data_IF_837436275060
#
_entry.id   IF_837436275060
#
_cell.length_a   1.000
_cell.length_b   1.000
_cell.length_c   1.000
_cell.angle_alpha   90.00
_cell.angle_beta   90.00
_cell.angle_gamma   90.00
#
_symmetry.space_group_name_H-M   'P 1'
#
loop_
_entity.id
_entity.type
_entity.pdbx_description
1 polymer ?
#
# COMPACT_ATOMS: atom_id res chain seq x y z
N UNK A 1 -24.94 -62.96 -3.39
CA UNK A 1 -24.42 -61.67 -4.36
C UNK A 1 -24.24 -60.06 -4.19
N UNK A 2 -22.70 -60.36 -3.85
CA UNK A 2 -22.22 -59.27 -3.23
C UNK A 2 -22.41 -57.59 -3.58
N UNK A 3 -23.32 -57.31 -4.54
CA UNK A 3 -23.78 -56.06 -4.66
C UNK A 3 -24.34 -54.74 -4.17
N UNK A 4 -24.00 -55.49 -2.53
CA UNK A 4 -24.07 -54.15 -1.74
C UNK A 4 -22.90 -53.78 -1.01
N UNK A 5 -21.58 -54.61 -1.60
CA UNK A 5 -20.03 -54.52 -1.24
C UNK A 5 -19.64 -53.94 -2.22
N UNK A 6 -19.67 -54.16 -3.42
CA UNK A 6 -19.63 -53.76 -4.22
C UNK A 6 -19.62 -52.33 -4.54
N UNK A 7 -20.96 -52.08 -4.10
CA UNK A 7 -21.14 -50.77 -4.32
C UNK A 7 -20.98 -49.54 -2.91
N UNK A 8 -20.57 -49.80 -1.96
CA UNK A 8 -19.87 -49.62 -1.03
C UNK A 8 -18.42 -49.60 -1.52
N UNK A 9 -17.74 -50.09 -2.10
CA UNK A 9 -16.48 -49.98 -2.27
C UNK A 9 -16.11 -49.09 -3.69
N UNK A 10 -16.97 -48.53 -4.58
CA UNK A 10 -17.26 -48.09 -5.37
C UNK A 10 -17.49 -46.81 -4.76
N UNK A 11 -18.20 -46.20 -3.49
CA UNK A 11 -18.25 -44.89 -3.74
C UNK A 11 -17.63 -44.59 -2.56
N UNK A 12 -16.78 -45.96 -1.85
CA UNK A 12 -15.49 -45.43 -0.98
C UNK A 12 -14.39 -45.27 -1.81
N UNK A 13 -14.04 -45.14 -2.58
CA UNK A 13 -13.09 -44.87 -3.97
C UNK A 13 -13.35 -43.81 -4.49
N UNK A 14 -14.53 -43.34 -4.96
CA UNK A 14 -15.16 -42.32 -5.43
C UNK A 14 -14.82 -41.26 -4.74
N UNK A 15 -15.06 -41.41 -3.34
CA UNK A 15 -15.01 -40.18 -2.04
C UNK A 15 -13.45 -40.41 -1.54
N UNK A 16 -12.45 -41.30 -1.89
CA UNK A 16 -10.94 -41.18 -1.66
C UNK A 16 -10.62 -40.36 -3.03
N UNK A 17 -10.82 -40.97 -4.45
CA UNK A 17 -10.48 -39.75 -5.42
C UNK A 17 -10.67 -38.66 -5.20
N UNK A 18 -11.92 -37.59 -4.97
CA UNK A 18 -11.91 -36.86 -4.50
C UNK A 18 -11.85 -35.96 -3.45
N UNK A 19 -11.45 -36.90 -2.70
CA UNK A 19 -10.11 -36.01 -1.57
C UNK A 19 -9.34 -35.89 -2.12
N UNK A 20 -8.10 -36.84 -2.87
CA UNK A 20 -6.94 -36.13 -3.13
C UNK A 20 -7.28 -35.49 -4.24
N UNK A 21 -7.93 -35.02 -5.42
CA UNK A 21 -8.18 -34.44 -6.39
C UNK A 21 -8.12 -32.77 -5.32
N UNK A 22 -9.40 -32.93 -4.38
CA UNK A 22 -9.26 -31.89 -3.11
C UNK A 22 -8.16 -31.34 -2.90
N UNK A 23 -7.60 -32.01 -2.24
CA UNK A 23 -6.42 -31.95 -1.57
C UNK A 23 -5.11 -31.36 -2.23
N UNK A 24 -5.34 -32.73 -3.52
CA UNK A 24 -3.83 -31.82 -4.45
C UNK A 24 -3.80 -30.59 -5.17
N UNK A 25 -5.45 -30.32 -5.33
CA UNK A 25 -5.50 -28.13 -5.95
C UNK A 25 -4.84 -27.41 -4.59
N UNK A 26 -6.03 -28.04 -3.32
CA UNK A 26 -5.56 -27.61 -2.13
C UNK A 26 -3.87 -26.73 -1.75
N UNK A 27 -3.10 -27.67 -1.96
CA UNK A 27 -1.81 -27.90 -2.44
C UNK A 27 -1.05 -26.82 -3.27
N UNK A 28 -1.47 -27.34 -4.47
CA UNK A 28 -0.99 -26.43 -5.35
C UNK A 28 -1.37 -25.17 -5.23
N UNK A 29 -2.56 -24.93 -5.01
CA UNK A 29 -3.27 -23.46 -4.97
C UNK A 29 -2.56 -22.56 -3.59
N UNK A 30 -1.81 -23.36 -2.74
CA UNK A 30 -1.08 -23.04 -1.46
C UNK A 30 0.48 -22.75 -2.31
N UNK A 31 1.24 -23.95 -2.85
CA UNK A 31 1.78 -23.65 -3.52
C UNK A 31 2.12 -22.49 -4.38
N UNK A 32 1.08 -21.92 -5.46
CA UNK A 32 1.06 -20.63 -6.27
C UNK A 32 0.80 -19.69 -5.03
N UNK A 33 0.58 -19.75 -4.41
CA UNK A 33 0.17 -18.36 -3.20
C UNK A 33 1.68 -18.45 -2.69
N UNK A 34 1.92 -19.41 -2.09
CA UNK A 34 3.65 -18.65 -1.57
C UNK A 34 4.15 -18.49 -2.51
N UNK A 35 4.39 -18.93 -3.66
CA UNK A 35 5.31 -18.11 -5.28
C UNK A 35 4.85 -16.87 -5.66
N UNK A 36 3.46 -16.79 -5.53
CA UNK A 36 3.37 -15.24 -5.74
C UNK A 36 3.74 -13.99 -4.72
N UNK A 37 3.30 -14.88 -2.61
CA UNK A 37 3.92 -14.08 -2.38
C UNK A 37 6.06 -13.80 -2.06
N UNK A 38 6.62 -14.81 -2.25
CA UNK A 38 7.86 -14.64 -2.84
C UNK A 38 8.63 -13.83 -3.74
N UNK A 39 7.83 -14.22 -4.83
CA UNK A 39 8.16 -13.28 -5.65
C UNK A 39 7.58 -11.76 -5.83
N UNK A 40 6.65 -11.29 -5.02
CA UNK A 40 6.28 -10.32 -4.54
C UNK A 40 6.96 -9.35 -3.57
N UNK A 41 7.56 -10.55 -2.93
CA UNK A 41 8.40 -9.58 -1.72
C UNK A 41 10.27 -9.78 -2.52
N UNK A 42 10.45 -10.37 -3.32
CA UNK A 42 11.67 -10.08 -4.09
C UNK A 42 11.46 -8.63 -5.12
N UNK A 43 10.18 -8.51 -5.54
CA UNK A 43 9.74 -7.59 -6.93
C UNK A 43 10.09 -5.70 -5.79
N UNK A 44 9.59 -6.31 -4.44
CA UNK A 44 9.14 -5.17 -3.39
C UNK A 44 10.85 -4.49 -2.93
N UNK A 45 11.54 -5.70 -2.44
CA UNK A 45 12.79 -5.56 -1.99
C UNK A 45 13.97 -5.45 -3.21
N UNK A 46 14.21 -5.56 -4.46
CA UNK A 46 14.64 -4.70 -5.39
C UNK A 46 14.17 -3.16 -5.51
N UNK A 47 12.92 -2.54 -5.00
CA UNK A 47 12.88 -1.14 -4.88
C UNK A 47 12.89 -0.81 -3.62
N UNK A 48 13.84 -1.21 -2.96
CA UNK A 48 14.18 -1.10 -1.21
C UNK A 48 13.17 -1.19 -0.48
N UNK A 49 12.04 -1.96 -0.75
CA UNK A 49 10.89 -2.01 0.14
C UNK A 49 11.20 -3.16 1.05
N UNK A 50 10.24 -3.11 2.51
CA UNK A 50 10.34 -4.68 3.19
C UNK A 50 9.61 -5.25 3.16
N UNK A 51 8.66 -5.89 2.16
CA UNK A 51 6.89 -6.36 2.73
C UNK A 51 7.13 -7.45 3.25
N UNK A 52 6.63 -7.81 4.10
CA UNK A 52 6.12 -8.70 5.14
C UNK A 52 4.36 -8.98 5.15
N UNK A 53 3.87 -10.51 5.27
CA UNK A 53 2.70 -10.63 5.08
C UNK A 53 2.31 -11.58 6.15
N UNK A 54 0.59 -11.20 6.82
CA UNK A 54 0.57 -12.12 7.80
C UNK A 54 0.24 -13.35 7.63
N UNK A 55 -0.15 -14.08 8.68
CA UNK A 55 -1.12 -14.86 8.31
C UNK A 55 -2.76 -15.42 7.50
N UNK A 56 -2.66 -16.17 6.99
CA UNK A 56 -3.87 -16.62 5.83
C UNK A 56 -5.21 -16.19 6.60
N UNK A 57 -5.46 -16.49 7.63
CA UNK A 57 -6.37 -16.32 8.91
C UNK A 57 -7.11 -14.81 9.29
N UNK A 58 -5.91 -13.72 9.10
CA UNK A 58 -6.36 -12.49 9.03
C UNK A 58 -6.84 -11.81 8.23
N UNK A 59 -8.04 -11.47 8.49
CA UNK A 59 -8.74 -10.29 7.70
C UNK A 59 -8.02 -9.23 6.67
N UNK A 60 -6.80 -8.61 7.27
CA UNK A 60 -6.11 -7.59 6.06
C UNK A 60 -4.98 -8.59 5.39
N UNK A 61 -5.08 -10.00 5.44
CA UNK A 61 -4.22 -10.47 4.01
C UNK A 61 -5.17 -11.07 3.59
N UNK A 62 -6.26 -11.36 4.39
CA UNK A 62 -7.69 -11.74 2.92
C UNK A 62 -7.98 -10.77 1.75
N UNK A 63 -8.21 -9.55 2.45
CA UNK A 63 -8.51 -8.41 1.55
C UNK A 63 -7.22 -7.76 1.02
N UNK A 64 -6.44 -8.18 1.09
CA UNK A 64 -5.22 -7.78 0.44
C UNK A 64 -4.71 -7.63 -1.30
N UNK A 65 -5.25 -6.40 -1.83
CA UNK A 65 -4.63 -6.93 -3.47
C UNK A 65 -3.67 -6.00 -4.13
N UNK A 66 -2.80 -5.91 -3.25
CA UNK A 66 -1.04 -6.48 -3.50
C UNK A 66 -0.95 -7.01 -4.39
N UNK A 67 -0.31 -7.13 -5.97
CA UNK A 67 -0.25 -7.77 -6.77
C UNK A 67 1.54 -7.35 -7.61
N UNK A 68 2.10 -8.24 -8.26
CA UNK A 68 2.56 -8.07 -8.58
C UNK A 68 2.39 -8.27 -10.58
N UNK A 69 3.07 -7.50 -11.71
CA UNK A 69 2.46 -8.05 -13.18
C UNK A 69 4.24 -8.37 -13.33
N UNK A 70 4.23 -10.04 -13.32
CA UNK A 70 5.26 -9.97 -14.23
C UNK A 70 6.30 -10.17 -15.14
N UNK A 71 5.27 -10.04 -16.17
CA UNK A 71 5.40 -9.78 -17.53
C UNK A 71 6.05 -8.50 -17.61
N UNK A 72 5.32 -7.36 -17.08
CA UNK A 72 5.97 -6.15 -16.63
C UNK A 72 6.96 -5.25 -16.04
N UNK A 73 6.86 -6.15 -14.79
CA UNK A 73 7.97 -6.01 -13.98
C UNK A 73 6.96 -5.12 -12.79
N UNK A 74 5.55 -4.41 -12.81
CA UNK A 74 4.70 -3.31 -12.48
C UNK A 74 4.27 -3.79 -11.58
N UNK A 75 4.35 -2.90 -10.29
CA UNK A 75 3.85 -3.17 -8.61
C UNK A 75 3.12 -3.00 -8.19
N UNK A 76 1.82 -3.27 -8.53
CA UNK A 76 0.58 -2.53 -7.90
C UNK A 76 -0.26 -2.41 -6.45
N UNK A 77 -0.27 -1.84 -5.35
CA UNK A 77 -0.36 -1.70 -4.49
C UNK A 77 -1.71 -1.78 -3.83
N UNK A 78 -2.10 -2.43 -3.02
CA UNK A 78 -3.25 -1.82 -2.65
C UNK A 78 -3.20 -0.68 -1.51
N UNK A 79 -4.17 0.44 -1.32
CA UNK A 79 -3.72 1.71 -0.57
C UNK A 79 -4.77 2.15 0.42
N UNK A 80 -4.81 1.53 1.97
CA UNK A 80 -5.58 2.00 3.12
C UNK A 80 -4.88 3.55 3.01
N UNK A 81 -6.35 4.54 3.00
CA UNK A 81 -6.48 5.80 3.73
C UNK A 81 -7.51 5.88 4.67
N UNK A 82 -6.07 6.42 6.16
CA UNK A 82 -7.42 6.92 7.14
C UNK A 82 -7.50 8.06 7.46
N UNK A 83 -8.40 8.90 7.55
CA UNK A 83 -8.86 10.07 8.24
C UNK A 83 -9.36 10.58 9.39
N UNK A 84 -8.21 10.85 10.43
CA UNK A 84 -8.68 10.46 11.61
C UNK A 84 -9.46 11.84 11.90
N UNK A 85 -9.24 13.10 11.41
CA UNK A 85 -10.21 14.24 11.64
C UNK A 85 -11.88 14.09 11.04
N UNK A 86 -12.35 12.95 10.09
CA UNK A 86 -13.34 12.54 9.97
C UNK A 86 -13.81 11.58 10.59
N UNK A 87 -13.99 11.41 12.13
CA UNK A 87 -14.64 10.01 12.51
C UNK A 87 -14.00 9.12 12.21
N UNK A 88 -12.45 8.93 12.33
CA UNK A 88 -11.71 7.83 11.74
C UNK A 88 -12.20 7.50 10.25
N UNK A 89 -12.68 7.86 9.18
CA UNK A 89 -12.91 7.33 8.38
C UNK A 89 -11.73 6.69 7.14
N UNK A 90 -12.31 5.42 6.42
CA UNK A 90 -11.37 4.47 6.29
C UNK A 90 -11.88 4.42 4.52
N UNK A 91 -10.87 4.35 3.48
CA UNK A 91 -10.98 4.23 2.24
C UNK A 91 -10.08 3.34 1.66
N UNK A 92 -10.16 2.55 0.71
CA UNK A 92 -9.16 1.81 0.21
C UNK A 92 -9.34 1.55 -1.16
N UNK A 93 -8.14 2.29 -1.72
CA UNK A 93 -7.71 2.10 -3.61
C UNK A 93 -7.42 0.51 -3.50
N UNK A 94 -7.59 0.18 -4.66
CA UNK A 94 -7.22 -1.62 -5.19
C UNK A 94 -6.17 -1.00 -6.51
N UNK A 95 -5.24 -2.07 -7.04
CA UNK A 95 -4.23 -1.56 -7.60
C UNK A 95 -4.04 -0.77 -7.93
N UNK A 96 -3.33 0.37 -7.49
CA UNK A 96 -2.69 1.68 -7.23
C UNK A 96 -1.28 1.07 -7.74
N UNK A 97 -0.86 1.60 -9.18
CA UNK A 97 0.92 1.54 -9.52
C UNK A 97 2.07 2.15 -8.51
N UNK A 98 3.01 1.37 -7.73
CA UNK A 98 3.82 2.18 -7.57
C UNK A 98 4.52 3.24 -7.69
N UNK A 99 4.59 3.88 -9.17
CA UNK A 99 5.02 4.80 -10.02
C UNK A 99 4.22 6.24 -9.77
N UNK A 100 2.82 5.97 -9.41
CA UNK A 100 1.95 7.09 -8.99
C UNK A 100 2.52 8.10 -8.08
N UNK A 101 2.54 9.16 -8.16
CA UNK A 101 2.68 10.33 -6.96
C UNK A 101 1.16 9.87 -5.68
N UNK A 102 1.81 10.60 -4.82
CA UNK A 102 0.35 10.52 -3.69
C UNK A 102 -0.28 11.31 -3.82
N UNK A 103 -0.06 12.47 -4.35
CA UNK A 103 -0.79 13.34 -4.84
C UNK A 103 -1.98 13.06 -5.68
N UNK A 104 -1.69 12.32 -6.63
CA UNK A 104 -2.89 11.74 -7.84
C UNK A 104 -3.88 10.86 -7.39
N UNK A 105 -2.80 10.37 -6.55
CA UNK A 105 -3.74 9.19 -5.82
C UNK A 105 -4.84 9.77 -4.63
N UNK A 106 -4.39 10.36 -3.92
CA UNK A 106 -5.11 11.53 -3.08
C UNK A 106 -6.58 12.19 -3.47
N UNK A 107 -5.89 12.80 -4.56
CA UNK A 107 -6.73 14.07 -4.80
C UNK A 107 -7.94 13.49 -5.27
N UNK A 108 -8.40 11.88 -5.50
CA UNK A 108 -9.66 11.56 -5.93
C UNK A 108 -10.66 11.99 -4.64
N UNK A 109 -10.04 12.00 -3.53
CA UNK A 109 -10.87 12.30 -2.12
C UNK A 109 -10.61 13.70 -1.73
N UNK A 110 -9.80 14.25 -2.02
CA UNK A 110 -10.18 15.93 -1.36
C UNK A 110 -10.45 16.72 -2.29
N UNK A 111 -10.38 16.38 -3.95
CA UNK A 111 -10.96 17.08 -4.59
C UNK A 111 -12.49 16.93 -4.72
N UNK A 112 -13.76 17.63 -5.02
CA UNK A 112 -14.98 17.48 -4.83
C UNK A 112 -15.25 16.48 -5.98
N UNK A 113 -15.31 14.98 -5.31
CA UNK A 113 -15.85 13.55 -5.87
C UNK A 113 -16.70 13.63 -5.93
N UNK A 114 -17.94 13.41 -7.51
CA UNK A 114 -19.20 12.66 -7.40
C UNK A 114 -19.66 12.03 -6.31
N UNK A 115 -18.98 11.35 -5.52
CA UNK A 115 -19.48 10.44 -4.74
C UNK A 115 -19.77 11.22 -3.26
N UNK A 116 -21.32 11.44 -3.26
CA UNK A 116 -22.08 12.43 -2.57
C UNK A 116 -21.54 11.82 -0.72
N UNK A 117 -21.24 10.98 -0.64
CA UNK A 117 -20.71 10.07 0.73
C UNK A 117 -19.45 10.95 1.28
N UNK A 118 -18.41 10.82 0.04
CA UNK A 118 -16.97 11.14 0.21
C UNK A 118 -17.14 12.46 0.42
N UNK A 119 -17.88 13.39 0.00
CA UNK A 119 -18.32 14.89 0.36
C UNK A 119 -18.18 15.35 1.22
N UNK A 120 -19.42 14.79 2.28
CA UNK A 120 -19.83 15.38 3.62
C UNK A 120 -18.59 14.90 4.54
N UNK A 121 -17.99 14.04 4.49
CA UNK A 121 -17.33 13.92 5.81
C UNK A 121 -15.77 14.24 4.95
N UNK A 122 -15.37 14.15 4.12
CA UNK A 122 -14.38 15.23 3.86
C UNK A 122 -14.03 16.97 4.16
N UNK A 123 -15.12 17.21 3.86
CA UNK A 123 -15.33 18.49 3.84
C UNK A 123 -13.95 19.42 4.68
N UNK A 124 -14.16 19.03 5.58
CA UNK A 124 -12.76 19.69 6.55
C UNK A 124 -11.47 19.48 5.76
N UNK A 125 -10.80 18.23 4.92
CA UNK A 125 -10.15 18.26 4.57
C UNK A 125 -9.86 19.36 2.91
N UNK A 126 -11.03 19.55 2.42
CA UNK A 126 -11.24 20.15 1.08
C UNK A 126 -11.13 21.67 1.89
N UNK A 127 -11.40 21.92 2.65
CA UNK A 127 -11.39 23.45 3.04
C UNK A 127 -9.91 23.74 3.92
N UNK A 128 -9.15 22.59 4.09
CA UNK A 128 -7.74 23.08 4.34
C UNK A 128 -6.72 23.01 3.45
N UNK A 129 -7.22 22.57 2.07
CA UNK A 129 -6.19 22.91 0.98
C UNK A 129 -4.91 21.69 0.69
N UNK A 130 -4.27 21.54 -0.22
CA UNK A 130 -3.01 21.09 0.07
C UNK A 130 -1.88 20.94 0.57
N UNK A 131 -2.02 22.43 1.30
CA UNK A 131 -0.89 22.81 2.35
C UNK A 131 -1.14 22.52 3.84
N UNK A 132 -2.74 22.58 4.02
CA UNK A 132 -3.10 22.25 5.14
C UNK A 132 -2.94 20.56 5.45
N UNK A 133 -2.71 20.26 4.51
CA UNK A 133 -2.48 18.56 5.04
C UNK A 133 -1.49 17.80 4.78
N UNK A 134 -0.89 17.18 5.91
CA UNK A 134 -0.11 16.12 5.90
C UNK A 134 -0.20 14.36 5.84
N UNK A 135 0.62 13.89 5.43
CA UNK A 135 0.30 12.34 5.17
C UNK A 135 1.36 11.61 5.61
N UNK A 136 0.59 10.76 6.72
CA UNK A 136 1.62 9.51 7.44
C UNK A 136 1.69 8.00 6.80
N UNK A 137 2.60 7.89 7.00
CA UNK A 137 2.77 6.22 6.94
C UNK A 137 2.65 5.27 8.05
N UNK A 138 1.86 4.79 8.59
CA UNK A 138 2.23 3.83 9.86
C UNK A 138 3.32 3.27 9.88
N UNK A 139 4.29 3.24 10.99
CA UNK A 139 4.98 2.59 10.67
C UNK A 139 4.86 1.22 11.66
N UNK A 140 4.95 0.00 11.10
CA UNK A 140 4.50 -1.55 11.11
C UNK A 140 6.10 -1.97 12.28
N UNK A 141 5.36 -2.71 13.19
CA UNK A 141 6.78 -3.68 14.17
C UNK A 141 7.44 -2.29 14.68
N UNK A 142 7.31 -1.47 14.76
CA UNK A 142 7.65 0.10 15.87
C UNK A 142 7.44 -0.52 17.52
N UNK A 143 7.27 -0.58 18.52
CA UNK A 143 6.48 -0.60 19.58
C UNK A 143 5.97 1.23 19.75
N UNK A 144 4.81 1.17 20.12
CA UNK A 144 3.76 1.92 19.82
C UNK A 144 3.03 3.12 18.67
N UNK A 145 2.73 3.85 18.66
CA UNK A 145 2.26 4.32 17.31
C UNK A 145 3.13 5.42 16.48
N UNK A 146 4.20 4.57 15.85
CA UNK A 146 5.25 5.54 14.98
C UNK A 146 4.56 5.88 13.68
N UNK A 147 5.26 7.03 13.06
CA UNK A 147 4.69 7.24 11.82
C UNK A 147 5.65 7.61 10.98
N UNK A 148 6.12 7.54 9.96
CA UNK A 148 6.86 8.29 8.60
C UNK A 148 6.26 9.07 8.16
N UNK A 149 6.72 10.45 7.81
CA UNK A 149 6.34 11.57 7.42
C UNK A 149 6.16 10.68 5.48
N UNK A 150 4.92 11.12 4.77
CA UNK A 150 5.34 10.62 3.07
C UNK A 150 4.93 12.61 2.25
N UNK A 151 5.41 12.32 1.11
CA UNK A 151 5.82 13.56 0.44
C UNK A 151 4.72 13.18 -0.32
N UNK A 152 3.55 14.17 -0.36
CA UNK A 152 2.78 14.17 -1.86
C UNK A 152 3.18 14.23 -3.36
N UNK A 153 4.21 15.01 -3.44
CA UNK A 153 4.84 15.01 -4.60
C UNK A 153 5.34 13.77 -5.28
N UNK A 154 6.12 13.04 -4.13
CA UNK A 154 7.26 11.86 -4.28
C UNK A 154 5.87 10.57 -4.90
N UNK A 155 6.50 9.68 -5.52
CA UNK A 155 6.08 8.12 -5.93
C UNK A 155 5.74 7.53 -4.39
N UNK A 156 4.70 6.74 -4.32
CA UNK A 156 4.67 5.77 -3.60
C UNK A 156 5.63 4.80 -2.78
N UNK A 157 6.42 4.57 -4.77
CA UNK A 157 7.75 3.34 -4.32
C UNK A 157 8.75 4.38 -3.62
N UNK A 158 8.70 5.69 -4.06
CA UNK A 158 10.13 6.41 -3.12
C UNK A 158 9.17 6.57 -1.74
N UNK A 159 8.27 6.75 -1.44
CA UNK A 159 7.35 6.96 0.15
C UNK A 159 7.53 5.65 0.76
N UNK A 160 7.71 4.40 0.12
CA UNK A 160 7.94 2.99 1.30
C UNK A 160 9.23 2.59 0.72
N UNK A 161 10.48 3.52 0.14
CA UNK A 161 11.61 3.02 0.27
C UNK A 161 12.11 2.99 1.88
N UNK A 162 13.19 1.95 1.90
CA UNK A 162 13.53 2.13 3.30
C UNK A 162 12.71 1.32 4.35
N UNK A 163 11.75 1.26 3.86
CA UNK A 163 10.41 1.07 5.06
C UNK A 163 9.82 -0.26 4.65
N UNK A 164 9.20 -0.86 6.12
CA UNK A 164 8.83 -1.87 6.13
C UNK A 164 7.43 -1.68 6.05
N UNK A 165 6.56 -2.57 5.21
CA UNK A 165 5.25 -2.40 4.65
C UNK A 165 4.83 -4.05 5.22
N UNK A 166 3.69 -3.92 5.97
CA UNK A 166 3.43 -4.89 6.39
C UNK A 166 1.52 -5.22 6.15
N UNK A 167 1.50 -6.81 4.76
CA UNK A 167 0.38 -6.13 4.03
C UNK A 167 0.49 -5.41 2.81
N UNK A 168 0.32 -4.29 3.05
CA UNK A 168 -0.83 -3.24 2.30
C UNK A 168 0.01 -1.59 2.83
N UNK A 169 0.41 -0.82 2.18
CA UNK A 169 0.60 0.64 2.68
C UNK A 169 -0.95 1.27 3.93
N UNK A 170 -0.53 1.87 4.63
CA UNK A 170 -1.33 2.53 5.32
C UNK A 170 -1.49 4.22 5.99
N UNK A 171 -1.54 5.08 5.39
CA UNK A 171 -1.58 6.33 5.06
C UNK A 171 -2.72 6.98 6.15
N UNK A 172 -2.03 7.65 6.58
CA UNK A 172 -3.05 8.16 7.49
C UNK A 172 -3.02 10.17 6.91
N UNK A 173 -4.39 10.46 6.59
CA UNK A 173 -4.53 12.26 6.20
C UNK A 173 -4.56 12.70 7.22
N UNK A 174 -3.91 13.61 7.68
CA UNK A 174 -4.13 14.53 8.67
C UNK A 174 -4.02 15.79 8.59
N UNK A 175 -4.47 16.59 9.52
CA UNK A 175 -4.41 18.11 9.14
C UNK A 175 -3.10 18.80 9.70
N UNK A 176 -2.32 19.40 9.03
CA UNK A 176 -1.59 20.14 9.91
C UNK A 176 -0.98 20.41 10.94
N UNK A 177 -2.35 21.11 11.54
CA UNK A 177 -2.64 21.44 12.60
C UNK A 177 -2.59 20.28 13.82
N UNK A 178 -2.60 18.78 13.70
CA UNK A 178 -2.62 17.86 14.39
C UNK A 178 -1.02 17.45 14.30
N UNK A 179 -0.56 17.39 13.64
CA UNK A 179 0.58 16.94 13.33
C UNK A 179 1.48 16.29 14.83
N UNK A 180 1.11 17.83 15.78
CA UNK A 180 2.06 17.41 16.88
C UNK A 180 1.27 15.85 17.76
N UNK A 181 0.34 15.68 17.71
CA UNK A 181 -0.25 14.65 17.84
C UNK A 181 -0.07 13.11 17.40
N UNK A 182 0.78 13.56 16.60
CA UNK A 182 1.68 11.88 15.98
C UNK A 182 3.16 11.93 16.42
N UNK A 183 3.67 10.54 16.64
CA UNK A 183 5.22 10.50 16.99
C UNK A 183 5.77 10.09 15.58
N UNK A 184 6.45 11.06 14.73
CA UNK A 184 6.79 10.88 13.74
C UNK A 184 8.58 10.09 14.05
N UNK A 185 8.86 9.53 13.32
CA UNK A 185 10.46 8.62 13.12
C UNK A 185 11.27 9.81 12.59
N UNK A 186 12.56 10.41 13.44
CA UNK A 186 12.77 11.46 13.22
C UNK A 186 14.13 10.63 11.26
N UNK A 187 14.19 9.80 11.70
CA UNK A 187 14.90 8.95 9.90
C UNK A 187 13.46 9.78 8.94
N UNK A 188 12.74 9.95 9.33
CA UNK A 188 11.67 10.26 8.06
C UNK A 188 12.11 11.73 8.07
N UNK A 189 11.90 12.47 8.57
CA UNK A 189 12.86 13.66 8.81
C UNK A 189 13.82 14.38 8.34
N UNK A 190 14.68 13.59 8.65
CA UNK A 190 16.01 14.01 7.82
C UNK A 190 15.98 13.61 5.87
N UNK A 191 15.29 12.17 5.69
CA UNK A 191 15.37 11.77 4.34
C UNK A 191 14.61 12.80 3.84
N UNK A 192 13.38 13.72 4.26
CA UNK A 192 12.95 14.80 3.77
C UNK A 192 13.40 16.20 3.43
N UNK A 193 14.14 16.53 4.58
CA UNK A 193 15.44 18.05 4.58
C UNK A 193 16.50 17.93 3.54
N UNK A 194 16.55 15.97 3.87
CA UNK A 194 17.89 16.03 2.53
C UNK A 194 17.31 15.99 1.24
N UNK A 195 16.03 15.62 0.74
CA UNK A 195 15.49 15.41 -0.55
C UNK A 195 15.24 17.27 -1.01
N UNK A 196 15.03 17.67 -0.07
CA UNK A 196 14.30 19.67 -0.43
C UNK A 196 15.51 20.52 -0.32
N UNK A 197 16.46 19.92 0.37
CA UNK A 197 17.75 20.79 -0.12
C UNK A 197 18.71 20.59 -1.44
N UNK A 198 18.57 19.44 -1.56
CA UNK A 198 18.84 18.88 -3.02
C UNK A 198 18.19 19.67 -4.24
N UNK A 199 16.70 19.25 -3.94
CA UNK A 199 15.87 19.66 -4.99
C UNK A 199 16.14 21.41 -5.10
N UNK A 200 16.30 22.38 -4.25
CA UNK A 200 16.65 23.58 -3.84
C UNK A 200 17.83 24.26 -4.54
N UNK A 201 18.76 22.73 -4.45
CA UNK A 201 19.99 22.99 -5.33
C UNK A 201 20.31 22.87 -6.68
N UNK A 202 19.72 21.95 -7.11
CA UNK A 202 19.11 21.78 -8.51
C UNK A 202 18.29 23.19 -9.14
N UNK A 203 17.86 23.60 -8.43
CA UNK A 203 16.64 24.86 -9.30
C UNK A 203 17.94 25.80 -9.31
N UNK A 204 18.46 26.03 -8.02
CA UNK A 204 19.50 27.35 -8.56
C UNK A 204 20.33 27.18 -9.23
N UNK A 205 20.72 26.03 -9.53
CA UNK A 205 21.68 25.90 -10.88
C UNK A 205 21.08 25.92 -12.63
N UNK A 206 19.93 25.50 -12.37
CA UNK A 206 19.08 25.48 -13.58
C UNK A 206 18.78 26.85 -13.54
N UNK A 207 18.41 27.51 -12.79
CA UNK A 207 17.93 29.36 -13.00
C UNK A 207 19.26 30.11 -13.41
N UNK A 208 20.92 29.40 -12.77
CA UNK A 208 21.62 30.00 -13.41
C UNK A 208 22.03 29.62 -14.61
N UNK A 209 22.11 28.21 -15.36
CA UNK A 209 22.00 28.21 -16.41
C UNK A 209 21.56 28.95 -17.93
N UNK A 210 19.54 29.13 -16.91
CA UNK A 210 19.27 29.91 -17.83
C UNK A 210 19.24 31.51 -17.85
N UNK A 211 20.07 31.85 -16.78
CA UNK A 211 20.56 33.45 -16.47
C UNK A 211 21.88 33.92 -17.79
N UNK A 212 22.09 32.71 -18.16
CA UNK A 212 23.34 32.80 -18.54
C UNK A 212 23.39 32.88 -20.17
N UNK A 213 22.10 32.47 -20.85
CA UNK A 213 21.78 32.21 -22.13
C UNK A 213 20.83 33.33 -22.94
N UNK A 214 20.38 34.11 -22.26
CA UNK A 214 20.02 35.44 -22.51
C UNK A 214 20.45 37.43 -22.59
N UNK A 215 22.01 36.97 -22.25
CA UNK A 215 22.54 38.17 -23.00
C UNK A 215 23.74 38.25 -24.31
#
# INVERSE_FOLDING_TARGET
MDLQNDYILLEETGRTVQRISTEGKLLGESKRNFLRMVKLKKAARGRGIKLEFLPHKFTRHRENTTFLNWKTDELFWKIQWIFPEADNYTVSDSKVLDICTLSNTLSKYITPSENVDHKQVLTVYESAGKDGIKVLLKAEKIPGNKYYMANLENTISHNLRGKLILEHPVFYVILSKNLNNYEIDERSVSEMVSQDKYIRAINENQNFLFSTVND
#
